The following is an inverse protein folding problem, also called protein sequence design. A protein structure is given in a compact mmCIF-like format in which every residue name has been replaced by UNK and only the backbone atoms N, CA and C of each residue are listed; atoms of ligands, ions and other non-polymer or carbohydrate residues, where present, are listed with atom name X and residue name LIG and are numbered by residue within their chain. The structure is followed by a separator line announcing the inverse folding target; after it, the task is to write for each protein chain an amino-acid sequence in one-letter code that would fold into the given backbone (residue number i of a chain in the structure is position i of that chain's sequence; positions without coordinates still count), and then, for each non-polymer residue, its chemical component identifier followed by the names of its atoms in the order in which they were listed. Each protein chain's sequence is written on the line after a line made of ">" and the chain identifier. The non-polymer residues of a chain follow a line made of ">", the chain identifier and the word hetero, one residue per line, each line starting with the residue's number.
data_IF_917740312247
#
_entry.id   IF_917740312247
#
_cell.length_a   1.000
_cell.length_b   1.000
_cell.length_c   1.000
_cell.angle_alpha   90.00
_cell.angle_beta   90.00
_cell.angle_gamma   90.00
#
_symmetry.space_group_name_H-M   'P 1'
#
loop_
_entity.id
_entity.type
_entity.pdbx_description
1 polymer ?
#
# COMPACT_ATOMS: atom_id res chain seq x y z
N UNK A 1 -18.61 3.54 10.09
CA UNK A 1 -17.25 2.57 10.39
C UNK A 1 -16.62 3.37 9.31
N UNK A 2 -15.18 4.13 10.15
CA UNK A 2 -14.34 5.12 9.00
C UNK A 2 -12.91 3.77 8.48
N UNK A 3 -12.56 3.91 7.60
CA UNK A 3 -11.61 2.86 7.01
C UNK A 3 -10.28 4.12 7.46
N UNK A 4 -9.75 3.60 7.71
CA UNK A 4 -8.41 4.14 8.08
C UNK A 4 -7.02 3.37 7.17
N UNK A 5 -6.21 4.28 7.14
CA UNK A 5 -5.38 4.09 6.13
C UNK A 5 -3.81 3.37 7.20
N UNK A 6 -3.17 2.26 6.76
CA UNK A 6 -2.58 1.55 7.85
C UNK A 6 -0.86 2.33 7.44
N UNK A 7 -1.00 3.09 6.28
CA UNK A 7 0.86 4.10 6.03
C UNK A 7 0.67 5.17 6.88
N UNK A 8 -0.52 6.12 6.70
CA UNK A 8 0.14 7.31 7.25
C UNK A 8 -1.35 7.24 8.31
N UNK A 9 -2.19 6.20 8.92
CA UNK A 9 -2.83 6.11 10.18
C UNK A 9 -4.01 7.10 9.44
N UNK A 10 -4.32 7.99 8.95
CA UNK A 10 -5.39 8.68 8.64
C UNK A 10 -6.77 8.47 8.02
N UNK A 11 -7.82 8.84 8.75
CA UNK A 11 -9.38 8.03 8.01
C UNK A 11 -9.39 8.40 6.03
N UNK A 12 -9.46 7.14 5.66
CA UNK A 12 -9.82 7.26 4.42
C UNK A 12 -10.99 7.61 3.81
N UNK A 13 -11.34 9.08 3.90
CA UNK A 13 -12.26 9.42 3.01
C UNK A 13 -12.75 9.25 1.67
N UNK A 14 -11.94 8.57 1.14
CA UNK A 14 -11.55 8.94 -0.79
C UNK A 14 -12.85 8.05 -1.09
N UNK A 15 -13.00 8.35 -2.49
CA UNK A 15 -13.74 7.31 -2.81
C UNK A 15 -13.56 5.80 -3.51
N UNK A 16 -11.49 6.00 -4.02
CA UNK A 16 -10.76 5.21 -4.38
C UNK A 16 -10.23 4.98 -3.44
N UNK A 17 -9.95 3.40 -2.91
CA UNK A 17 -9.18 2.71 -1.50
C UNK A 17 -8.59 1.75 -2.17
N UNK A 18 -7.18 1.57 -1.55
CA UNK A 18 -6.60 -0.06 -1.61
C UNK A 18 -6.84 -1.01 -0.82
N UNK A 19 -7.36 -2.22 -1.22
CA UNK A 19 -6.89 -3.56 0.06
C UNK A 19 -4.99 -4.02 -0.46
N UNK A 20 -4.50 -4.41 0.54
CA UNK A 20 -3.62 -4.91 0.61
C UNK A 20 -2.98 -5.36 1.95
N UNK A 21 -2.74 -6.18 2.10
CA UNK A 21 -2.62 -7.68 2.97
C UNK A 21 -3.50 -7.13 4.01
N UNK A 22 -4.74 -7.43 3.82
CA UNK A 22 -5.47 -7.36 4.70
C UNK A 22 -6.10 -6.05 5.34
N UNK A 23 -5.31 -5.18 4.85
CA UNK A 23 -5.31 -3.30 5.49
C UNK A 23 -6.04 -2.42 4.10
N UNK A 24 -6.30 -1.62 4.58
CA UNK A 24 -6.83 -0.73 3.61
C UNK A 24 -5.94 0.52 3.71
N UNK A 25 -5.40 1.44 2.80
CA UNK A 25 -4.12 2.12 2.28
C UNK A 25 -4.89 2.68 1.30
N UNK A 26 -4.44 4.71 1.26
CA UNK A 26 -4.57 5.67 0.16
C UNK A 26 -3.81 4.90 -1.17
N UNK A 27 -4.71 5.61 -2.29
CA UNK A 27 -3.82 5.13 -3.24
C UNK A 27 -2.22 5.94 -3.56
N UNK A 28 -2.70 7.19 -2.64
CA UNK A 28 -1.35 7.68 -2.44
C UNK A 28 -0.06 7.19 -1.71
N UNK A 29 -0.87 6.48 -0.43
CA UNK A 29 -0.04 5.27 0.31
C UNK A 29 0.42 4.59 0.24
N UNK A 30 0.11 4.06 -1.08
CA UNK A 30 0.38 2.59 -1.60
C UNK A 30 1.41 2.55 -1.90
N UNK A 31 2.86 2.99 -1.81
CA UNK A 31 3.65 3.12 -2.70
C UNK A 31 5.06 1.81 -2.16
N UNK A 32 5.89 1.63 -2.92
CA UNK A 32 7.14 0.75 -2.59
C UNK A 32 8.10 1.69 -1.94
N UNK A 33 8.53 1.49 -0.52
CA UNK A 33 9.79 1.75 -0.22
C UNK A 33 11.06 1.97 -0.39
N UNK A 34 11.19 1.46 -1.65
CA UNK A 34 12.50 1.15 -2.03
C UNK A 34 12.64 2.14 -3.45
N UNK A 35 11.40 1.98 -4.63
CA UNK A 35 11.54 2.42 -5.99
C UNK A 35 10.69 3.84 -5.30
N UNK A 36 9.84 4.03 -4.83
CA UNK A 36 9.27 4.90 -4.77
C UNK A 36 8.19 4.37 -5.72
N UNK A 37 7.62 3.46 -6.51
CA UNK A 37 7.08 3.11 -7.50
C UNK A 37 5.18 2.83 -6.55
N UNK A 38 4.23 3.19 -7.43
CA UNK A 38 2.83 3.18 -7.15
C UNK A 38 2.66 1.77 -7.48
N UNK A 39 1.96 1.32 -6.48
CA UNK A 39 1.94 -0.03 -6.09
C UNK A 39 0.32 -0.31 -6.56
N UNK A 40 -0.78 0.70 -6.38
CA UNK A 40 -2.00 0.43 -7.25
C UNK A 40 -2.30 0.07 -8.54
N UNK A 41 -1.02 0.48 -9.09
CA UNK A 41 -1.62 -0.16 -10.78
C UNK A 41 -0.94 -1.78 -10.86
N UNK A 42 -0.60 -2.01 -9.93
CA UNK A 42 0.66 -3.42 -10.15
C UNK A 42 -0.47 -4.42 -9.41
N UNK A 43 -1.93 -4.25 -8.98
CA UNK A 43 -2.83 -4.93 -8.58
C UNK A 43 -2.13 -6.29 -7.10
N UNK A 44 -2.63 -7.43 -7.02
CA UNK A 44 -1.91 -8.02 -6.03
C UNK A 44 -0.50 -8.05 -5.35
N UNK A 45 0.77 -7.85 -6.82
CA UNK A 45 1.73 -7.62 -6.54
C UNK A 45 2.35 -6.88 -5.19
N UNK A 46 1.66 -6.48 -3.86
CA UNK A 46 1.97 -5.86 -3.02
C UNK A 46 3.08 -6.58 -2.23
N UNK A 47 3.72 -6.48 -1.77
CA UNK A 47 4.49 -6.92 -0.06
C UNK A 47 5.13 -6.31 0.59
N UNK A 48 4.95 -6.50 1.97
CA UNK A 48 5.31 -6.37 3.04
C UNK A 48 6.89 -7.20 3.61
N UNK A 49 7.41 -6.41 4.01
CA UNK A 49 8.90 -7.04 5.04
C UNK A 49 9.27 -5.65 5.68
N UNK A 50 9.34 -6.10 7.13
CA UNK A 50 9.82 -5.63 8.17
C UNK A 50 8.92 -3.82 8.57
N UNK A 51 7.77 -4.42 8.03
CA UNK A 51 6.33 -2.82 7.95
C UNK A 51 7.06 -2.37 6.60
N UNK A 52 7.77 -1.96 5.58
CA UNK A 52 7.64 -1.91 4.49
C UNK A 52 7.22 -2.06 3.29
N UNK A 53 6.08 -1.49 2.63
CA UNK A 53 5.60 -1.73 1.36
C UNK A 53 6.69 -2.10 0.06
N UNK A 54 6.88 -3.07 -0.46
CA UNK A 54 7.82 -3.30 -1.65
C UNK A 54 7.01 -3.56 -2.66
N UNK A 55 7.36 -3.40 -3.60
CA UNK A 55 7.19 -4.65 -5.09
C UNK A 55 7.96 -5.62 -5.28
N UNK A 56 7.41 -6.21 -6.40
CA UNK A 56 7.69 -7.95 -6.14
C UNK A 56 9.26 -8.07 -6.64
N UNK A 57 9.78 -6.89 -7.18
CA UNK A 57 10.99 -6.78 -7.43
C UNK A 57 11.99 -6.60 -6.60
N UNK A 58 11.68 -6.16 -5.79
CA UNK A 58 12.30 -5.80 -4.48
C UNK A 58 12.25 -7.21 -3.13
N UNK A 59 11.26 -7.33 -2.91
CA UNK A 59 10.51 -7.93 -2.46
C UNK A 59 11.34 -9.85 -2.77
N UNK A 60 12.05 -9.29 -4.20
CA UNK A 60 12.78 -10.55 -4.54
C UNK A 60 14.08 -10.71 -4.74
N UNK A 61 14.81 -9.36 -4.35
CA UNK A 61 15.79 -9.27 -4.04
C UNK A 61 16.65 -9.60 -2.53
#
# INVERSE_FOLDING_TARGET
>A
MSISCAGCGGPIVEKTLLNAIDRFWHTSCLNCSCCGLRLDELGPSVFVRSNMLLCRQDYLK
#
